data_IF_437132454344
#
_entry.id   IF_437132454344
#
_cell.length_a   1.000
_cell.length_b   1.000
_cell.length_c   1.000
_cell.angle_alpha   90.00
_cell.angle_beta   90.00
_cell.angle_gamma   90.00
#
_symmetry.space_group_name_H-M   'P 1'
#
loop_
_entity.id
_entity.type
_entity.pdbx_description
1 polymer ?
#
# COMPACT_ATOMS: atom_id res chain seq x y z
N UNK A 1 -4.12 -24.34 4.97
CA UNK A 1 -3.98 -24.07 3.83
C UNK A 1 -2.41 -23.61 3.84
N UNK A 2 -1.51 -23.58 2.80
CA UNK A 2 0.02 -23.67 2.70
C UNK A 2 0.02 -21.80 2.45
N UNK A 3 0.89 -21.23 3.21
CA UNK A 3 1.03 -20.09 2.66
C UNK A 3 2.32 -19.90 1.32
N UNK A 4 1.00 -18.87 0.50
CA UNK A 4 1.99 -18.88 -1.02
C UNK A 4 3.53 -18.05 -0.70
N UNK A 5 4.78 -18.73 -0.48
CA UNK A 5 6.31 -18.06 -0.67
C UNK A 5 6.11 -17.30 -2.04
N UNK A 6 6.42 -16.16 -2.50
CA UNK A 6 6.70 -15.33 -3.72
C UNK A 6 8.20 -14.60 -3.70
N UNK A 7 9.25 -15.59 -4.26
CA UNK A 7 10.32 -14.33 -3.80
C UNK A 7 10.88 -13.73 -5.15
N UNK A 8 10.76 -12.47 -5.38
CA UNK A 8 10.50 -11.40 -6.35
C UNK A 8 11.93 -10.69 -6.43
N UNK A 9 13.26 -11.16 -7.31
CA UNK A 9 14.30 -10.24 -7.31
C UNK A 9 14.14 -8.64 -7.42
N UNK A 10 13.29 -7.92 -8.32
CA UNK A 10 12.73 -6.82 -8.14
C UNK A 10 11.40 -6.50 -8.18
N UNK A 11 10.93 -5.75 -8.37
CA UNK A 11 9.40 -4.93 -8.43
C UNK A 11 9.10 -4.94 -10.35
N UNK A 12 10.18 -4.38 -10.95
CA UNK A 12 10.05 -4.73 -12.40
C UNK A 12 9.89 -6.13 -13.31
N UNK A 13 10.92 -6.89 -12.70
CA UNK A 13 11.05 -8.31 -13.33
C UNK A 13 9.77 -8.98 -12.87
N UNK A 14 9.67 -9.17 -11.52
CA UNK A 14 8.75 -9.58 -10.24
C UNK A 14 7.28 -9.36 -10.58
N UNK A 15 6.86 -8.11 -11.38
CA UNK A 15 5.42 -7.99 -11.59
C UNK A 15 4.79 -8.51 -12.48
N UNK A 16 6.15 -9.52 -13.64
CA UNK A 16 4.89 -10.30 -14.78
C UNK A 16 5.05 -11.55 -14.19
N UNK A 17 6.30 -12.10 -13.45
CA UNK A 17 6.11 -13.47 -12.81
C UNK A 17 4.60 -13.42 -11.66
N UNK A 18 4.64 -12.55 -10.73
CA UNK A 18 3.66 -12.40 -10.03
C UNK A 18 2.19 -12.61 -10.06
N UNK A 19 2.02 -11.28 -11.62
CA UNK A 19 0.67 -11.66 -12.65
C UNK A 19 0.67 -12.75 -12.93
N UNK A 20 1.68 -13.55 -13.74
CA UNK A 20 1.50 -14.79 -14.11
C UNK A 20 1.44 -15.89 -13.15
N UNK A 21 2.11 -15.66 -11.98
CA UNK A 21 1.56 -16.46 -10.98
C UNK A 21 0.03 -16.58 -10.27
N UNK A 22 -0.57 -15.54 -10.43
CA UNK A 22 -1.87 -14.79 -10.00
C UNK A 22 -2.75 -15.87 -11.16
N UNK A 23 -2.75 -15.46 -12.22
CA UNK A 23 -3.14 -16.72 -13.69
C UNK A 23 -3.47 -17.63 -13.30
N UNK A 24 -2.01 -18.33 -12.98
CA UNK A 24 -2.07 -19.46 -12.88
C UNK A 24 -2.67 -20.69 -12.05
N UNK A 25 -3.12 -19.68 -10.72
CA UNK A 25 -2.90 -20.62 -9.54
C UNK A 25 -4.11 -19.73 -8.53
N UNK A 26 -4.41 -18.44 -8.89
CA UNK A 26 -5.22 -17.91 -8.30
C UNK A 26 -6.60 -18.39 -7.98
N UNK A 27 -7.45 -18.37 -7.22
CA UNK A 27 -9.02 -18.46 -7.12
C UNK A 27 -9.94 -17.79 -8.16
N UNK A 28 -10.74 -18.10 -8.58
CA UNK A 28 -11.93 -17.07 -8.90
C UNK A 28 -12.70 -16.40 -7.26
N UNK A 29 -12.85 -14.98 -7.00
CA UNK A 29 -13.68 -14.45 -6.43
C UNK A 29 -14.54 -13.34 -6.89
N UNK A 30 -15.15 -12.87 -6.12
CA UNK A 30 -16.05 -11.63 -6.96
C UNK A 30 -16.48 -10.92 -5.96
N UNK A 31 -15.22 -9.77 -5.17
CA UNK A 31 -15.75 -8.85 -4.41
C UNK A 31 -16.31 -7.25 -5.46
N UNK A 32 -17.21 -7.12 -3.93
CA UNK A 32 -18.22 -5.98 -4.85
C UNK A 32 -18.91 -6.61 -6.49
N UNK A 33 -18.89 -7.45 -6.53
CA UNK A 33 -19.61 -7.83 -8.08
C UNK A 33 -19.07 -7.92 -9.46
N UNK A 34 -17.42 -8.08 -9.14
CA UNK A 34 -16.57 -7.66 -9.93
C UNK A 34 -15.81 -8.99 -9.92
N UNK A 35 -15.55 -9.85 -10.93
CA UNK A 35 -14.79 -11.06 -11.06
C UNK A 35 -13.10 -11.13 -11.11
N UNK A 36 -12.48 -11.53 -10.45
CA UNK A 36 -10.89 -11.56 -9.83
C UNK A 36 -10.54 -13.05 -9.94
N UNK A 37 -9.06 -12.91 -9.97
CA UNK A 37 -8.53 -13.60 -9.27
C UNK A 37 -7.39 -13.65 -7.82
N UNK A 38 -7.68 -14.20 -7.45
CA UNK A 38 -6.69 -13.55 -5.99
C UNK A 38 -6.40 -15.07 -5.55
N UNK A 39 -5.15 -15.25 -4.84
CA UNK A 39 -4.02 -16.00 -4.16
C UNK A 39 -4.37 -15.35 -2.58
N UNK A 40 -4.56 -16.28 -1.78
CA UNK A 40 -4.95 -16.11 -0.59
C UNK A 40 -3.98 -16.32 0.00
N UNK A 41 -3.74 -15.59 1.37
CA UNK A 41 -2.34 -15.97 2.26
C UNK A 41 -0.86 -16.33 1.63
N UNK A 42 -0.53 -14.87 1.05
CA UNK A 42 0.25 -14.23 -0.04
C UNK A 42 1.53 -13.62 0.99
N UNK A 43 2.97 -14.67 0.81
CA UNK A 43 4.42 -13.44 1.34
C UNK A 43 4.93 -13.76 -0.02
N UNK A 44 4.92 -12.08 -0.13
CA UNK A 44 6.12 -11.85 -1.22
C UNK A 44 7.26 -11.13 -0.50
N UNK A 45 8.05 -11.52 -1.14
CA UNK A 45 9.95 -11.25 -0.90
C UNK A 45 10.22 -10.56 -1.68
N UNK A 46 10.65 -9.24 -1.99
CA UNK A 46 11.47 -8.13 -3.11
C UNK A 46 13.08 -8.19 -2.25
N UNK A 47 14.03 -8.38 -3.12
CA UNK A 47 15.27 -8.19 -2.44
C UNK A 47 15.95 -6.70 -3.17
N UNK A 48 15.42 -6.47 -4.05
CA UNK A 48 15.56 -4.88 -4.70
C UNK A 48 14.64 -3.63 -4.53
N UNK A 49 14.36 -2.92 -3.40
CA UNK A 49 13.68 -2.00 -3.11
C UNK A 49 13.59 -0.94 -4.31
N UNK A 50 15.31 -0.59 -4.71
CA UNK A 50 15.57 0.30 -5.63
C UNK A 50 14.76 0.52 -6.84
N UNK A 51 14.76 -0.69 -7.52
CA UNK A 51 13.93 -1.06 -8.72
C UNK A 51 12.46 -1.37 -8.62
N UNK A 52 10.91 -1.15 -8.42
CA UNK A 52 10.13 -1.31 -7.94
C UNK A 52 9.13 -0.74 -9.01
N UNK A 53 8.99 0.39 -9.64
CA UNK A 53 8.51 0.84 -10.86
C UNK A 53 8.24 -0.05 -11.64
N UNK A 54 7.19 -0.68 -12.63
CA UNK A 54 7.66 -1.49 -13.29
C UNK A 54 6.98 -1.00 -14.87
N UNK A 55 7.53 0.39 -15.20
CA UNK A 55 7.49 1.37 -16.56
C UNK A 55 7.46 0.26 -17.63
N UNK A 56 8.50 -0.71 -18.09
CA UNK A 56 8.74 -1.04 -19.43
C UNK A 56 7.81 -2.58 -19.54
N UNK A 57 6.83 -2.76 -18.40
CA UNK A 57 5.72 -3.58 -19.15
C UNK A 57 4.51 -3.34 -18.80
N UNK A 58 4.12 -2.08 -20.37
CA UNK A 58 3.05 -1.62 -20.47
C UNK A 58 2.00 -1.66 -19.76
N UNK A 59 2.03 -1.04 -18.32
CA UNK A 59 1.02 -1.37 -17.50
C UNK A 59 0.61 0.08 -17.03
N UNK A 60 0.73 1.05 -18.14
CA UNK A 60 0.08 2.28 -17.88
C UNK A 60 0.50 3.04 -16.50
N UNK A 61 1.40 2.72 -15.99
CA UNK A 61 2.21 2.73 -14.44
C UNK A 61 2.27 4.57 -14.80
N UNK A 62 2.23 5.70 -13.49
CA UNK A 62 1.68 6.92 -13.97
C UNK A 62 2.63 7.52 -12.74
N UNK A 63 3.98 7.75 -12.68
CA UNK A 63 5.20 7.54 -11.67
C UNK A 63 4.30 9.07 -10.48
N UNK A 64 4.21 10.22 -11.32
CA UNK A 64 3.65 11.31 -10.47
C UNK A 64 2.64 10.81 -9.38
N UNK A 65 1.51 10.00 -9.51
CA UNK A 65 0.87 9.46 -8.82
C UNK A 65 1.52 9.31 -7.67
N UNK A 66 2.53 8.05 -7.45
CA UNK A 66 3.15 8.16 -6.20
C UNK A 66 4.18 8.55 -5.66
N UNK A 67 5.01 9.65 -6.34
CA UNK A 67 5.39 10.84 -6.08
C UNK A 67 4.23 11.81 -5.37
N UNK A 68 2.96 12.10 -5.33
CA UNK A 68 2.05 12.52 -4.80
C UNK A 68 1.85 11.90 -3.91
N UNK A 69 1.59 10.95 -3.60
CA UNK A 69 0.96 9.96 -2.92
C UNK A 69 2.09 10.10 -1.76
N UNK A 70 3.13 9.92 -1.79
CA UNK A 70 4.26 10.00 -1.17
C UNK A 70 4.31 11.39 -0.19
N UNK A 71 4.44 12.56 -0.91
CA UNK A 71 4.01 14.17 -0.64
C UNK A 71 2.98 13.91 0.66
N UNK A 72 1.68 13.28 0.27
CA UNK A 72 0.67 13.32 1.08
C UNK A 72 1.29 12.75 2.33
N UNK A 73 1.74 11.30 2.23
CA UNK A 73 1.55 10.71 3.59
C UNK A 73 2.67 11.18 4.18
N UNK A 74 3.96 12.04 3.82
CA UNK A 74 5.28 12.68 4.44
C UNK A 74 4.52 13.98 5.08
N UNK A 75 3.71 14.61 4.62
CA UNK A 75 2.63 15.87 5.23
C UNK A 75 1.48 15.57 6.03
N UNK A 76 0.96 14.69 5.71
CA UNK A 76 0.02 14.35 6.79
C UNK A 76 -1.72 14.92 5.67
N UNK A 77 -1.02 15.46 4.63
CA UNK A 77 -2.47 15.78 4.46
C UNK A 77 -3.30 15.16 3.95
N UNK A 78 -4.56 15.50 3.53
CA UNK A 78 -6.04 14.49 3.13
C UNK A 78 -6.92 15.01 2.00
N UNK A 79 -6.07 15.99 1.74
CA UNK A 79 -6.64 16.80 0.10
C UNK A 79 -6.32 16.27 -0.63
N UNK A 80 -7.07 15.66 -1.60
CA UNK A 80 -7.26 15.00 -3.00
C UNK A 80 -6.64 15.51 -3.96
N UNK A 81 -6.95 17.33 -4.11
CA UNK A 81 -6.62 18.04 -5.56
C UNK A 81 -5.42 17.52 -6.17
N UNK A 82 -4.22 16.86 -5.46
CA UNK A 82 -2.95 16.76 -5.63
C UNK A 82 -2.95 15.18 -6.61
N UNK A 83 -3.55 14.84 -5.95
CA UNK A 83 -3.54 13.19 -6.58
C UNK A 83 -5.25 12.99 -7.97
N UNK A 84 -5.93 14.22 -7.74
CA UNK A 84 -7.05 14.46 -8.80
C UNK A 84 -6.58 14.85 -10.06
N UNK A 85 -5.04 15.81 -9.94
CA UNK A 85 -4.94 16.42 -10.79
C UNK A 85 -3.81 15.75 -11.56
N UNK A 86 -3.57 14.63 -11.41
CA UNK A 86 -2.65 13.22 -12.10
C UNK A 86 -3.28 12.24 -12.46
N UNK A 87 -4.49 12.58 -11.68
CA UNK A 87 -5.65 10.97 -12.12
C UNK A 87 -6.58 10.99 -11.87
N UNK A 88 -7.49 11.57 -12.49
CA UNK A 88 -9.02 12.40 -12.46
C UNK A 88 -9.84 11.13 -11.80
N UNK A 89 -9.42 9.86 -12.44
CA UNK A 89 -10.46 8.78 -11.71
C UNK A 89 -10.24 8.49 -10.10
N UNK A 90 -9.68 9.53 -9.27
CA UNK A 90 -9.42 9.54 -7.63
C UNK A 90 -10.54 10.33 -7.22
N UNK A 91 -11.27 11.01 -7.83
CA UNK A 91 -12.38 12.47 -7.66
C UNK A 91 -13.69 10.87 -7.16
N UNK A 92 -13.72 9.93 -7.99
CA UNK A 92 -14.62 9.05 -7.28
C UNK A 92 -14.88 8.29 -6.11
N UNK A 93 -13.25 8.00 -5.47
CA UNK A 93 -13.09 7.90 -4.14
C UNK A 93 -13.23 8.77 -2.70
N UNK A 94 -13.42 10.81 -3.41
CA UNK A 94 -13.47 11.54 -2.38
C UNK A 94 -15.15 11.63 -1.58
N UNK A 95 -14.39 11.77 -0.20
CA UNK A 95 -15.95 11.28 0.53
C UNK A 95 -16.99 12.65 0.42
N UNK A 96 -18.46 12.88 0.99
CA UNK A 96 -19.17 14.03 1.52
C UNK A 96 -17.99 15.06 1.49
N UNK A 97 -17.17 14.76 2.01
CA UNK A 97 -16.67 16.13 3.69
C UNK A 97 -15.19 16.25 2.88
N UNK A 98 -15.32 16.39 1.18
CA UNK A 98 -14.09 16.52 0.45
C UNK A 98 -13.01 15.64 0.65
N UNK A 99 -12.36 14.69 1.60
CA UNK A 99 -11.39 14.16 2.08
C UNK A 99 -11.48 12.37 1.61
N UNK A 100 -10.16 12.03 1.62
CA UNK A 100 -10.16 10.72 1.02
C UNK A 100 -10.09 10.03 2.62
N UNK A 101 -11.15 9.09 2.65
CA UNK A 101 -11.09 8.55 4.05
C UNK A 101 -9.80 7.36 4.06
N UNK A 102 -9.34 7.15 3.24
CA UNK A 102 -8.35 5.86 3.32
C UNK A 102 -6.92 6.82 3.36
N UNK A 103 -6.89 8.14 3.16
CA UNK A 103 -5.92 8.69 3.19
C UNK A 103 -4.91 8.57 4.20
N UNK A 104 -3.19 8.25 3.77
CA UNK A 104 -2.11 7.26 5.03
C UNK A 104 -1.67 8.88 5.37
N UNK A 105 -1.52 9.74 5.38
CA UNK A 105 -0.83 11.06 5.94
C UNK A 105 -1.30 10.98 7.09
N UNK A 106 -2.55 11.51 7.17
CA UNK A 106 -3.27 11.73 8.83
C UNK A 106 -3.22 10.27 9.50
N UNK A 107 -3.24 9.08 9.04
CA UNK A 107 -3.24 8.17 10.13
C UNK A 107 -2.02 7.83 10.38
N UNK A 108 -0.71 8.23 9.75
CA UNK A 108 0.62 7.99 10.25
C UNK A 108 1.16 9.18 10.81
N UNK A 109 0.36 10.04 10.85
CA UNK A 109 1.61 11.24 11.76
C UNK A 109 1.93 11.12 12.87
N UNK A 110 2.82 11.22 13.00
CA UNK A 110 3.86 11.61 14.20
C UNK A 110 4.32 9.94 14.67
N UNK A 111 3.52 8.85 13.78
CA UNK A 111 4.34 7.82 13.89
C UNK A 111 5.25 7.22 13.76
N UNK A 112 5.83 7.78 12.40
CA UNK A 112 7.32 7.40 11.97
C UNK A 112 8.10 8.46 12.80
N UNK A 113 8.12 9.63 13.66
CA UNK A 113 8.91 9.90 14.02
C UNK A 113 9.04 9.37 15.59
N UNK A 114 7.81 8.82 16.12
CA UNK A 114 8.36 7.78 17.20
C UNK A 114 8.70 6.50 17.00
N UNK A 115 8.79 6.18 15.93
CA UNK A 115 9.12 4.72 15.81
C UNK A 115 10.66 4.85 14.89
N UNK A 116 10.97 5.52 14.17
CA UNK A 116 12.85 6.45 14.02
C UNK A 116 13.25 6.39 15.55
N UNK A 117 13.01 7.30 16.69
CA UNK A 117 13.02 7.37 17.88
C UNK A 117 13.55 5.99 18.34
N UNK A 118 12.14 5.30 18.05
CA UNK A 118 12.92 4.26 19.08
C UNK A 118 13.54 2.87 18.36
N UNK A 119 13.82 3.40 17.21
CA UNK A 119 15.12 2.82 16.47
C UNK A 119 16.10 2.80 16.53
N UNK A 120 16.41 4.37 17.10
CA UNK A 120 17.62 5.08 17.22
C UNK A 120 17.73 4.19 18.94
N UNK A 121 17.04 4.38 19.78
CA UNK A 121 17.02 4.13 21.26
C UNK A 121 17.50 2.35 21.01
N UNK A 122 16.88 1.39 20.17
CA UNK A 122 17.44 0.13 20.77
C UNK A 122 17.09 -0.21 18.73
N UNK A 123 18.29 -0.08 17.92
CA UNK A 123 18.03 -0.94 17.07
C UNK A 123 17.40 -2.32 16.45
N UNK A 124 17.65 -3.27 18.13
CA UNK A 124 17.12 -4.39 17.84
C UNK A 124 15.65 -4.91 17.75
N UNK A 125 14.86 -3.46 18.11
CA UNK A 125 13.47 -3.16 18.87
C UNK A 125 12.67 -4.10 17.46
N UNK A 126 11.84 -4.73 18.18
CA UNK A 126 10.20 -5.48 17.44
C UNK A 126 9.00 -3.94 17.67
N UNK A 127 8.78 -3.09 18.17
CA UNK A 127 8.21 -2.58 18.19
C UNK A 127 8.03 -1.10 17.18
N UNK A 128 8.96 -1.08 16.16
CA UNK A 128 9.17 -0.05 15.45
C UNK A 128 7.76 -0.44 14.42
N UNK A 129 6.78 -0.03 14.90
CA UNK A 129 5.64 -0.61 14.08
C UNK A 129 4.59 0.90 13.50
N UNK A 130 4.47 1.26 12.95
CA UNK A 130 3.10 1.90 11.77
C UNK A 130 2.47 1.74 11.66
N UNK A 131 1.11 2.19 12.40
CA UNK A 131 -0.27 1.24 11.84
C UNK A 131 -1.32 2.48 10.68
N UNK A 132 -1.47 2.11 10.50
CA UNK A 132 -2.52 2.49 9.05
C UNK A 132 -3.53 2.07 9.01
N UNK A 133 -4.24 1.36 9.39
CA UNK A 133 -5.63 0.53 9.46
C UNK A 133 -6.14 0.74 11.11
N UNK A 134 -7.39 1.43 10.63
CA UNK A 134 -7.93 1.77 12.55
C UNK A 134 -9.21 0.76 11.78
N UNK A 135 -9.44 0.33 13.31
CA UNK A 135 -10.69 -0.58 13.71
C UNK A 135 -12.51 0.48 13.49
N UNK A 136 -11.68 1.16 14.58
CA UNK A 136 -12.68 2.36 15.44
C UNK A 136 -13.32 3.31 13.78
N UNK A 137 -12.32 3.19 12.87
CA UNK A 137 -12.63 4.53 11.66
C UNK A 137 -13.13 3.71 10.66
N UNK A 138 -12.73 1.68 10.59
CA UNK A 138 -12.55 1.23 9.24
C UNK A 138 -13.79 0.69 9.25
N UNK A 139 -14.23 -0.19 10.16
CA UNK A 139 -15.30 -0.93 10.57
C UNK A 139 -16.74 -0.52 10.81
N UNK A 140 -16.99 0.53 11.11
CA UNK A 140 -17.91 1.27 11.94
C UNK A 140 -19.15 1.69 10.38
N UNK A 141 -18.84 2.37 9.23
CA UNK A 141 -19.39 2.80 8.11
C UNK A 141 -18.74 1.91 7.03
N UNK A 142 -19.75 2.17 5.97
CA UNK A 142 -19.39 2.12 4.36
C UNK A 142 -18.42 3.43 4.22
N UNK A 143 -17.29 3.27 3.41
CA UNK A 143 -16.91 4.55 3.04
C UNK A 143 -16.19 4.12 1.42
N UNK A 144 -15.96 4.95 0.55
CA UNK A 144 -15.96 5.08 -0.85
C UNK A 144 -14.47 4.38 -0.95
N UNK A 145 -13.54 4.89 0.08
CA UNK A 145 -12.03 4.57 0.38
C UNK A 145 -11.71 3.92 1.46
N UNK A 146 -10.96 2.78 1.23
CA UNK A 146 -10.03 2.50 2.62
C UNK A 146 -8.57 2.23 2.35
N UNK A 147 -7.82 1.97 3.14
CA UNK A 147 -6.56 2.04 3.42
C UNK A 147 -6.26 0.42 2.90
N UNK A 148 -5.12 0.53 2.03
CA UNK A 148 -4.97 -0.61 1.44
C UNK A 148 -4.02 -1.83 2.57
N UNK A 149 -3.08 -0.77 2.57
CA UNK A 149 -2.20 -1.56 4.11
C UNK A 149 -2.97 -1.50 5.33
N UNK A 150 -2.41 -2.24 5.76
CA UNK A 150 -2.67 -2.59 7.42
C UNK A 150 -1.61 -1.52 8.30
N UNK A 151 -0.22 -1.88 8.09
CA UNK A 151 0.95 -0.87 9.38
C UNK A 151 1.67 -1.57 8.33
N UNK A 152 3.05 -0.88 9.06
CA UNK A 152 4.48 -1.17 8.29
C UNK A 152 5.02 -1.50 9.67
N UNK A 153 6.07 -2.48 9.71
CA UNK A 153 7.31 -2.90 10.69
C UNK A 153 8.57 -2.60 10.09
N UNK A 154 9.61 -1.81 10.70
CA UNK A 154 10.48 -1.76 10.57
C UNK A 154 11.68 -2.65 11.39
N UNK A 155 12.85 -3.02 10.81
CA UNK A 155 13.20 -3.94 11.49
C UNK A 155 15.31 -3.15 11.22
N UNK A 156 15.90 -3.36 11.85
CA UNK A 156 17.48 -3.17 11.72
C UNK A 156 17.58 -4.28 11.76
N UNK A 157 18.33 -5.11 10.74
CA UNK A 157 19.27 -6.24 10.80
C UNK A 157 20.83 -5.96 10.25
N UNK A 158 21.97 -6.38 10.92
CA UNK A 158 23.08 -6.64 10.73
C UNK A 158 23.65 -7.56 9.42
#
# INVERSE_FOLDING_TARGET
MDTALIHLEDGVNGYVDLVTHVLNNGKEASPRGKKTLEIEDALIRIDNVYNTLPLGVNRGTVPGIGAVEACQLLSGTTYPELVIGIGPQFANYVENNGFFHGAYGPRTRGQYDAMIDRLKADPDSRQAVVTIWNPQWDLVDSKKDYPCTILHQFRIRR
#
